data_IF_456634250946
#
_entry.id   IF_456634250946
#
_cell.length_a   1.000
_cell.length_b   1.000
_cell.length_c   1.000
_cell.angle_alpha   90.00
_cell.angle_beta   90.00
_cell.angle_gamma   90.00
#
_symmetry.space_group_name_H-M   'P 1'
#
loop_
_entity.id
_entity.type
_entity.pdbx_description
1 polymer ?
#
# COMPACT_ATOMS: atom_id res chain seq x y z
N UNK A 1 -14.72 8.45 -1.04
CA UNK A 1 -14.80 8.46 -2.50
C UNK A 1 -16.37 8.75 -3.10
N UNK A 2 -16.29 9.51 -3.87
CA UNK A 2 -17.06 9.83 -4.51
C UNK A 2 -17.51 9.95 -6.03
N UNK A 3 -18.72 9.85 -6.19
CA UNK A 3 -19.28 9.80 -8.42
C UNK A 3 -18.85 11.07 -8.50
N UNK A 4 -18.33 10.52 -9.66
CA UNK A 4 -18.39 11.89 -10.58
C UNK A 4 -19.57 12.42 -11.20
N UNK A 5 -20.34 11.37 -11.88
CA UNK A 5 -21.92 11.86 -12.27
C UNK A 5 -22.77 11.88 -11.66
N UNK A 6 -23.02 11.64 -10.47
CA UNK A 6 -24.03 11.89 -9.33
C UNK A 6 -23.67 12.58 -7.87
N UNK A 7 -22.22 12.88 -7.28
CA UNK A 7 -21.87 13.60 -6.52
C UNK A 7 -22.08 13.09 -5.38
N UNK A 8 -22.78 11.92 -5.40
CA UNK A 8 -23.10 10.73 -4.51
C UNK A 8 -21.58 9.82 -3.77
N UNK A 9 -21.57 9.75 -2.18
CA UNK A 9 -20.47 9.24 -1.66
C UNK A 9 -20.34 8.07 -2.04
N UNK A 10 -19.64 6.93 -2.36
CA UNK A 10 -19.84 6.06 -3.08
C UNK A 10 -18.65 5.00 -1.49
N UNK A 11 -17.86 5.57 -0.60
CA UNK A 11 -17.07 4.73 0.46
C UNK A 11 -16.25 5.79 0.89
N UNK A 12 -16.22 5.29 1.93
CA UNK A 12 -15.49 6.24 3.46
C UNK A 12 -13.98 5.04 3.81
N UNK A 13 -12.94 5.63 3.48
CA UNK A 13 -11.90 4.88 4.22
C UNK A 13 -10.79 5.79 5.09
N UNK A 14 -10.32 4.91 5.99
CA UNK A 14 -9.64 5.52 7.27
C UNK A 14 -8.20 6.44 6.46
N UNK A 15 -8.26 7.34 6.37
CA UNK A 15 -7.31 8.02 5.92
C UNK A 15 -5.61 8.22 6.56
N UNK A 16 -5.64 8.14 7.99
CA UNK A 16 -4.23 7.92 7.98
C UNK A 16 -3.03 6.59 7.76
N UNK A 17 -3.95 5.57 7.67
CA UNK A 17 -2.90 4.36 7.27
C UNK A 17 -3.15 4.58 5.43
N UNK A 18 -4.07 5.03 4.91
CA UNK A 18 -4.09 5.05 3.52
C UNK A 18 -2.66 6.69 2.94
N UNK A 19 -2.54 7.37 3.95
CA UNK A 19 -2.02 8.73 3.87
C UNK A 19 -0.24 8.01 3.94
N UNK A 20 -0.36 7.06 4.70
CA UNK A 20 1.41 6.45 5.50
C UNK A 20 1.62 5.81 3.91
N UNK A 21 1.07 4.94 3.82
CA UNK A 21 1.29 3.86 2.63
C UNK A 21 1.59 4.99 1.40
N UNK A 22 0.57 5.29 0.85
CA UNK A 22 0.77 5.97 -0.15
C UNK A 22 1.74 7.45 -0.25
N UNK A 23 2.17 7.74 0.67
CA UNK A 23 3.89 8.91 0.79
C UNK A 23 4.59 7.94 0.64
N UNK A 24 4.16 7.01 1.31
CA UNK A 24 5.88 6.14 1.68
C UNK A 24 5.92 5.19 0.12
N UNK A 25 4.95 4.95 -0.96
CA UNK A 25 4.47 4.30 -2.24
C UNK A 25 5.60 5.37 -3.12
N UNK A 26 4.89 6.75 -2.91
CA UNK A 26 5.25 7.64 -3.76
C UNK A 26 6.68 8.19 -4.03
N UNK A 27 7.28 8.59 -2.77
CA UNK A 27 8.77 8.85 -2.45
C UNK A 27 9.37 7.27 -2.80
N UNK A 28 9.08 6.10 -2.84
CA UNK A 28 9.64 4.72 -3.30
C UNK A 28 9.63 4.85 -5.26
N UNK A 29 8.45 5.12 -5.64
CA UNK A 29 8.87 5.01 -6.90
C UNK A 29 9.46 6.68 -7.88
N UNK A 30 9.40 7.43 -6.76
CA UNK A 30 10.42 8.73 -7.46
C UNK A 30 11.79 8.54 -6.67
N UNK A 31 12.06 8.17 -6.16
CA UNK A 31 13.37 7.03 -5.57
C UNK A 31 13.71 6.21 -6.25
N UNK A 32 13.09 5.66 -6.91
CA UNK A 32 13.34 4.80 -8.23
C UNK A 32 13.96 5.60 -9.30
N UNK A 33 13.03 6.33 -9.65
CA UNK A 33 13.31 7.07 -10.52
C UNK A 33 14.78 8.18 -10.95
N UNK A 34 14.04 8.29 -9.50
CA UNK A 34 15.75 9.98 -9.72
C UNK A 34 16.86 8.61 -9.50
N UNK A 35 16.96 7.73 -9.09
CA UNK A 35 18.28 6.87 -8.55
C UNK A 35 18.59 5.78 -10.08
N UNK A 36 17.62 6.09 -11.07
CA UNK A 36 17.79 4.87 -12.57
C UNK A 36 18.85 5.19 -12.77
N UNK A 37 19.65 3.90 -13.12
CA UNK A 37 21.22 3.50 -13.26
C UNK A 37 21.95 3.73 -12.70
N UNK A 38 21.77 3.92 -11.18
CA UNK A 38 22.75 3.75 -9.96
C UNK A 38 22.43 2.78 -9.33
N UNK A 39 23.41 2.21 -8.49
CA UNK A 39 23.14 1.26 -7.43
C UNK A 39 22.85 1.58 -6.26
N UNK A 40 21.89 1.08 -5.80
CA UNK A 40 21.21 1.87 -4.30
C UNK A 40 21.39 0.51 -3.59
N UNK A 41 22.36 0.14 -2.47
CA UNK A 41 22.55 -1.00 -1.55
C UNK A 41 22.48 -0.43 -0.09
N UNK A 42 22.49 1.00 0.30
CA UNK A 42 23.14 1.24 1.43
C UNK A 42 21.46 2.40 1.53
N UNK A 43 20.45 2.28 2.25
CA UNK A 43 19.35 3.03 2.90
C UNK A 43 18.99 3.78 4.33
N UNK A 44 19.42 4.64 4.52
CA UNK A 44 19.05 5.18 6.08
C UNK A 44 17.93 5.73 6.29
N UNK A 45 17.10 5.40 7.15
CA UNK A 45 15.77 5.84 7.80
C UNK A 45 15.90 6.79 8.86
N UNK A 46 15.76 7.64 9.25
CA UNK A 46 15.65 8.47 9.77
C UNK A 46 14.21 9.10 10.40
N UNK A 47 14.23 8.40 11.88
CA UNK A 47 12.41 8.61 12.25
C UNK A 47 11.56 7.11 11.87
N UNK A 48 11.80 5.98 13.15
CA UNK A 48 11.09 5.31 13.48
C UNK A 48 9.46 5.08 13.44
N UNK A 49 8.85 6.18 12.42
CA UNK A 49 7.50 6.81 12.93
C UNK A 49 6.56 5.80 12.08
N UNK A 50 5.14 6.30 12.06
CA UNK A 50 4.12 5.54 11.13
C UNK A 50 4.91 6.15 9.50
N UNK A 51 5.55 6.93 9.15
CA UNK A 51 6.16 7.22 7.59
C UNK A 51 7.25 6.14 7.60
N UNK A 52 8.02 6.46 8.78
CA UNK A 52 9.20 5.75 8.72
C UNK A 52 9.13 4.23 8.23
N UNK A 53 7.96 3.64 9.03
CA UNK A 53 7.43 2.17 8.84
C UNK A 53 7.57 2.13 7.66
N UNK A 54 6.56 2.50 6.96
CA UNK A 54 6.12 2.42 5.50
C UNK A 54 7.47 2.62 4.61
N UNK A 55 8.30 3.82 4.25
CA UNK A 55 9.23 3.96 4.24
C UNK A 55 10.03 3.19 3.56
N UNK A 56 10.56 2.35 5.00
CA UNK A 56 11.21 1.05 5.02
C UNK A 56 10.61 -0.13 4.05
N UNK A 57 9.53 -0.63 4.19
CA UNK A 57 8.61 -1.54 3.68
C UNK A 57 8.64 -1.20 2.14
N UNK A 58 8.34 0.12 1.52
CA UNK A 58 8.16 0.35 0.37
C UNK A 58 9.72 0.34 -0.49
N UNK A 59 10.83 1.30 0.24
CA UNK A 59 11.87 1.26 0.19
C UNK A 59 12.51 -0.74 0.07
N UNK A 60 12.50 -1.13 0.64
CA UNK A 60 12.66 -2.73 0.40
C UNK A 60 11.97 -3.39 -0.60
N UNK A 61 10.79 -2.53 -0.71
CA UNK A 61 10.41 -3.37 -2.08
C UNK A 61 10.55 -3.26 -3.29
N UNK A 62 11.17 -2.59 -3.47
CA UNK A 62 11.42 -1.41 -5.00
C UNK A 62 13.45 -2.10 -4.66
N UNK A 63 14.15 -2.03 -4.13
CA UNK A 63 15.58 -1.86 -3.34
C UNK A 63 15.91 -3.22 -2.50
N UNK A 64 15.38 -4.46 -3.06
CA UNK A 64 15.68 -6.04 -2.36
C UNK A 64 16.73 -6.64 -1.53
N UNK A 65 17.79 -6.14 -2.71
CA UNK A 65 19.01 -6.32 -2.43
C UNK A 65 19.67 -5.01 -1.15
N UNK A 66 18.96 -3.77 -0.99
CA UNK A 66 19.72 -2.93 0.01
C UNK A 66 19.83 -3.07 1.31
N UNK A 67 20.53 -2.88 2.38
CA UNK A 67 20.85 -2.82 3.62
C UNK A 67 19.95 -1.69 4.24
N UNK A 68 19.56 -1.61 5.20
CA UNK A 68 18.78 -1.07 5.71
C UNK A 68 19.64 -0.11 7.06
N UNK A 69 19.22 0.82 7.68
CA UNK A 69 19.73 1.59 8.66
C UNK A 69 19.07 2.41 9.03
N UNK A 70 17.86 2.02 10.17
CA UNK A 70 17.21 2.85 11.06
C UNK A 70 17.60 3.63 11.87
N UNK A 71 17.64 4.66 11.97
CA UNK A 71 18.14 6.05 12.97
C UNK A 71 16.85 6.86 13.85
N UNK A 72 17.37 6.42 15.17
CA UNK A 72 15.37 7.32 15.78
C UNK A 72 16.19 7.41 17.03
N UNK A 73 15.51 8.72 17.70
CA UNK A 73 15.82 9.08 19.12
C UNK A 73 14.92 8.31 20.43
N UNK A 74 14.45 7.20 19.99
CA UNK A 74 14.02 6.08 20.67
C UNK A 74 14.28 5.20 19.90
N UNK A 75 15.46 4.22 20.69
CA UNK A 75 16.08 3.14 20.02
C UNK A 75 14.91 2.17 20.03
N UNK A 76 14.46 1.81 21.40
CA UNK A 76 13.43 0.41 21.37
C UNK A 76 12.51 0.50 20.28
N UNK A 77 12.31 1.87 19.89
CA UNK A 77 10.89 2.32 18.51
C UNK A 77 12.00 1.37 17.49
N UNK A 78 13.00 2.28 17.20
CA UNK A 78 13.47 1.75 16.11
C UNK A 78 13.59 0.21 15.83
N UNK A 79 14.30 -0.77 17.21
CA UNK A 79 14.53 -2.30 16.53
C UNK A 79 12.98 -2.32 16.67
N UNK A 80 12.00 -2.28 17.72
CA UNK A 80 10.56 -2.83 16.97
C UNK A 80 10.14 -2.85 15.25
N UNK A 81 10.77 -1.50 15.09
CA UNK A 81 10.19 -1.72 13.57
C UNK A 81 11.31 -2.94 12.50
N UNK A 82 12.67 -2.73 13.04
CA UNK A 82 13.90 -3.97 12.41
C UNK A 82 13.26 -4.86 13.13
N UNK A 83 12.49 -5.34 13.81
CA UNK A 83 12.17 -6.99 13.69
C UNK A 83 11.12 -7.43 12.85
N UNK A 84 10.23 -6.24 13.02
CA UNK A 84 8.93 -6.41 11.80
C UNK A 84 9.22 -6.63 10.57
N UNK A 85 10.05 -5.66 9.94
CA UNK A 85 10.93 -6.07 8.63
C UNK A 85 12.02 -7.17 8.41
N UNK A 86 12.29 -7.31 9.51
CA UNK A 86 13.16 -8.55 9.16
C UNK A 86 11.63 -10.03 9.42
N UNK A 87 10.64 -9.98 9.69
CA UNK A 87 10.13 -10.79 9.73
C UNK A 87 9.44 -11.38 8.51
N UNK A 88 8.59 -9.78 8.39
CA UNK A 88 7.91 -9.37 7.20
C UNK A 88 8.48 -10.25 5.97
N UNK A 89 9.93 -9.50 5.21
CA UNK A 89 10.59 -9.36 4.51
C UNK A 89 11.68 -10.78 4.55
N UNK A 90 11.88 -11.79 5.51
CA UNK A 90 12.11 -12.85 5.80
C UNK A 90 13.52 -12.54 5.69
N UNK A 91 14.49 -12.03 6.12
CA UNK A 91 15.76 -11.14 6.08
C UNK A 91 16.48 -11.65 6.94
N UNK A 92 18.05 -11.74 6.68
CA UNK A 92 19.15 -11.84 7.39
C UNK A 92 18.82 -10.95 8.79
N UNK A 93 19.71 -11.15 10.00
CA UNK A 93 19.83 -10.01 10.80
C UNK A 93 20.64 -9.08 10.68
N UNK A 94 21.88 -8.98 9.59
CA UNK A 94 22.00 -8.13 9.59
C UNK A 94 22.12 -7.30 8.24
N UNK A 95 21.09 -7.13 7.60
CA UNK A 95 19.81 -6.32 6.15
C UNK A 95 19.31 -5.37 7.00
N UNK A 96 19.21 -4.85 8.01
CA UNK A 96 18.21 -3.99 9.30
C UNK A 96 19.17 -4.08 10.42
N UNK A 97 19.53 -2.89 10.39
CA UNK A 97 20.55 -2.23 11.72
C UNK A 97 19.69 -1.00 12.13
N UNK A 98 20.14 -0.97 13.58
CA UNK A 98 19.39 0.41 13.66
C UNK A 98 20.41 0.76 14.82
N UNK A 99 20.67 2.57 14.79
CA UNK A 99 21.29 3.10 15.56
C UNK A 99 20.24 4.42 16.39
N UNK A 100 21.35 4.86 17.66
CA UNK A 100 20.37 5.80 18.66
C UNK A 100 20.67 7.31 17.75
N UNK A 101 20.06 8.33 17.51
CA UNK A 101 20.34 9.50 16.87
C UNK A 101 21.00 9.85 17.94
N UNK A 102 22.17 10.47 16.96
CA UNK A 102 23.65 11.28 17.92
C UNK A 102 24.55 10.38 18.62
N UNK A 103 23.98 8.76 18.41
CA UNK A 103 24.93 7.72 18.48
C UNK A 103 26.16 7.52 17.39
N UNK A 104 26.85 7.16 18.13
CA UNK A 104 28.37 6.50 17.31
C UNK A 104 28.02 5.41 15.94
N UNK A 105 28.48 6.25 14.92
CA UNK A 105 28.60 5.19 13.38
C UNK A 105 27.23 6.20 12.32
N UNK A 106 26.18 6.89 13.25
CA UNK A 106 25.04 7.41 12.32
C UNK A 106 25.84 8.28 11.42
N UNK A 107 27.21 9.27 11.77
CA UNK A 107 27.36 10.02 10.63
C UNK A 107 28.28 8.84 9.17
N UNK A 108 28.66 7.87 9.68
CA UNK A 108 29.33 7.19 8.86
C UNK A 108 27.78 6.75 7.77
N UNK A 109 27.06 6.00 8.67
CA UNK A 109 26.29 5.30 7.81
C UNK A 109 25.42 6.70 6.88
N UNK A 110 25.49 7.73 7.34
CA UNK A 110 25.03 8.24 6.41
C UNK A 110 25.99 8.68 5.38
N UNK A 111 27.04 9.38 5.45
CA UNK A 111 27.99 9.20 4.81
C UNK A 111 28.40 8.51 3.18
N UNK A 112 28.01 7.23 4.01
CA UNK A 112 27.78 5.76 3.04
C UNK A 112 26.96 5.61 2.11
N UNK A 113 25.70 6.27 2.95
CA UNK A 113 24.25 5.93 2.32
C UNK A 113 23.88 6.57 0.90
N UNK A 114 22.92 5.55 -0.09
CA UNK A 114 23.08 5.89 -1.32
C UNK A 114 21.76 6.85 -1.39
N UNK A 115 20.69 6.52 -0.57
CA UNK A 115 19.67 6.94 -0.61
C UNK A 115 19.01 7.20 1.38
N UNK A 116 18.86 8.50 1.91
CA UNK A 116 18.84 8.66 2.78
C UNK A 116 17.28 9.28 2.91
N UNK A 117 16.34 8.43 3.88
CA UNK A 117 14.95 9.33 4.03
C UNK A 117 14.50 9.60 4.96
N UNK A 118 14.67 11.37 5.43
CA UNK A 118 14.27 12.02 6.89
C UNK A 118 12.48 11.69 7.00
N UNK A 119 12.26 10.96 7.87
CA UNK A 119 10.48 11.31 7.71
C UNK A 119 10.58 11.38 9.43
N UNK A 120 10.85 13.21 9.53
CA UNK A 120 10.89 13.04 11.26
C UNK A 120 9.89 14.84 11.11
N UNK A 121 9.59 15.37 12.22
CA UNK A 121 8.72 16.54 12.67
C UNK A 121 9.64 17.23 13.01
N UNK A 122 10.90 17.74 12.53
CA UNK A 122 11.81 18.00 13.14
C UNK A 122 11.67 19.83 12.76
N UNK A 123 12.32 20.57 13.43
CA UNK A 123 12.23 21.82 13.58
C UNK A 123 13.87 22.78 13.23
N UNK A 124 14.48 21.79 13.23
CA UNK A 124 15.76 22.17 12.74
C UNK A 124 17.05 20.85 11.94
N UNK A 125 17.53 21.21 11.31
CA UNK A 125 18.35 20.32 10.39
C UNK A 125 19.02 18.89 10.94
N UNK A 126 18.61 18.02 10.49
CA UNK A 126 18.97 16.70 11.40
C UNK A 126 20.26 16.25 11.57
N UNK A 127 21.34 16.43 9.90
CA UNK A 127 22.54 16.09 10.06
C UNK A 127 23.28 17.34 9.06
N UNK A 128 24.76 17.67 9.42
CA UNK A 128 25.24 18.45 8.92
C UNK A 128 25.06 18.48 6.89
N UNK A 129 25.31 19.16 6.33
CA UNK A 129 25.03 18.73 4.75
C UNK A 129 26.60 18.20 4.48
N UNK A 130 27.58 18.38 5.39
CA UNK A 130 29.03 18.15 4.95
C UNK A 130 28.42 15.82 4.77
N UNK A 131 27.86 15.44 5.99
CA UNK A 131 27.73 14.01 6.49
C UNK A 131 26.91 13.32 5.37
N UNK A 132 26.64 14.12 3.97
CA UNK A 132 25.75 13.25 3.00
C UNK A 132 26.82 12.71 2.28
N UNK A 133 26.59 11.62 1.86
CA UNK A 133 27.00 11.48 0.11
C UNK A 133 27.08 12.46 -0.40
N UNK A 134 28.31 12.77 -1.74
CA UNK A 134 28.19 13.35 -3.01
C UNK A 134 27.72 12.97 -4.11
N UNK A 135 27.25 11.56 -4.15
CA UNK A 135 26.52 11.54 -5.08
C UNK A 135 24.98 10.79 -4.78
N UNK A 136 24.77 11.23 -3.21
CA UNK A 136 23.38 10.20 -2.47
C UNK A 136 22.11 11.07 -2.70
N UNK A 137 21.49 10.35 -2.83
CA UNK A 137 19.77 10.93 -2.68
C UNK A 137 19.43 11.27 -1.31
N UNK A 138 18.76 12.22 -1.33
CA UNK A 138 17.59 12.59 0.08
C UNK A 138 16.15 12.61 -0.01
N UNK A 139 15.19 12.04 0.69
CA UNK A 139 14.03 12.03 0.26
C UNK A 139 13.97 12.95 1.76
N UNK A 140 12.68 14.18 1.82
CA UNK A 140 12.81 15.06 3.08
C UNK A 140 11.01 14.60 2.77
N UNK A 141 10.46 14.27 3.92
CA UNK A 141 9.18 13.96 4.19
C UNK A 141 8.05 14.77 5.55
N UNK A 142 9.06 14.89 6.23
CA UNK A 142 8.71 15.28 7.22
C UNK A 142 8.07 16.70 7.77
N UNK A 143 8.92 17.34 6.60
CA UNK A 143 8.86 18.71 6.86
C UNK A 143 7.36 19.30 6.01
N UNK A 144 6.44 19.45 6.72
CA UNK A 144 5.37 19.91 5.76
C UNK A 144 4.72 21.23 5.87
N UNK A 145 4.67 21.51 7.06
CA UNK A 145 4.56 23.34 7.69
C UNK A 145 5.60 24.09 7.67
N UNK A 146 6.02 25.15 7.85
CA UNK A 146 6.32 26.13 7.45
C UNK A 146 7.63 26.62 7.75
N UNK A 147 7.63 25.69 9.69
CA UNK A 147 8.46 25.69 10.46
C UNK A 147 9.09 24.71 10.56
N UNK A 148 8.97 23.46 9.93
CA UNK A 148 9.73 22.60 9.88
C UNK A 148 10.68 22.21 8.87
N UNK A 149 12.29 21.36 9.63
CA UNK A 149 13.49 21.54 8.55
C UNK A 149 13.50 20.38 9.11
N UNK A 150 14.12 19.55 8.39
CA UNK A 150 14.54 17.98 8.21
C UNK A 150 16.53 18.29 7.79
N UNK A 151 16.44 19.60 6.74
CA UNK A 151 18.04 19.98 5.72
C UNK A 151 18.08 21.29 5.92
N UNK A 152 19.07 21.40 6.23
CA UNK A 152 20.00 23.11 6.04
C UNK A 152 19.86 23.87 4.70
N UNK A 153 19.91 24.80 4.27
CA UNK A 153 20.32 25.83 3.31
C UNK A 153 21.66 25.44 2.44
N UNK A 154 23.23 24.62 2.77
CA UNK A 154 24.15 23.94 2.50
C UNK A 154 24.37 22.82 1.93
N UNK A 155 23.01 22.16 2.87
CA UNK A 155 22.69 20.69 1.33
C UNK A 155 21.48 21.51 0.47
N UNK A 156 20.86 22.32 0.40
CA UNK A 156 20.02 22.39 -0.51
C UNK A 156 21.04 22.97 -1.89
N UNK A 157 21.83 23.94 -0.97
CA UNK A 157 23.31 24.85 -2.18
C UNK A 157 24.04 23.33 -3.26
N UNK A 158 24.02 22.10 -2.07
CA UNK A 158 25.16 21.35 -2.57
C UNK A 158 24.51 20.34 -3.63
N UNK A 159 23.19 20.06 -3.61
CA UNK A 159 22.34 19.38 -5.04
C UNK A 159 22.45 19.90 -5.79
N UNK A 160 22.88 18.68 -6.77
CA UNK A 160 22.85 19.22 -8.40
C UNK A 160 21.43 19.39 -8.88
N UNK A 161 20.18 18.57 -7.94
CA UNK A 161 18.64 18.44 -9.27
C UNK A 161 17.73 18.40 -7.52
N UNK A 162 16.89 19.14 -7.36
CA UNK A 162 15.87 19.10 -6.27
C UNK A 162 14.43 18.53 -7.19
N UNK A 163 13.88 17.56 -6.65
CA UNK A 163 12.94 17.17 -7.23
C UNK A 163 11.35 17.69 -6.60
N UNK A 164 10.37 18.14 -6.58
CA UNK A 164 9.37 18.32 -5.96
C UNK A 164 8.23 17.45 -6.24
N UNK A 165 7.02 16.69 -6.08
CA UNK A 165 5.90 16.20 -5.89
C UNK A 165 5.21 17.40 -6.66
N UNK A 166 5.01 18.84 -6.33
CA UNK A 166 3.95 19.46 -6.51
C UNK A 166 4.86 21.43 -6.05
N UNK A 167 4.49 22.22 -7.37
CA UNK A 167 5.07 22.88 -6.70
C UNK A 167 4.60 23.49 -5.33
N UNK A 168 3.64 23.18 -5.07
CA UNK A 168 3.18 23.67 -3.59
C UNK A 168 4.47 23.60 -1.90
N UNK A 169 5.36 22.86 -2.61
CA UNK A 169 6.66 22.20 -1.85
C UNK A 169 7.55 23.76 -1.55
N UNK A 170 7.42 24.12 -2.62
CA UNK A 170 8.34 25.41 -3.02
C UNK A 170 7.82 26.68 -1.50
N UNK A 171 6.35 26.16 -1.15
CA UNK A 171 6.30 27.30 -0.07
C UNK A 171 6.09 26.70 1.57
N UNK A 172 6.72 25.80 1.63
CA UNK A 172 6.74 25.04 2.79
C UNK A 172 8.07 24.10 3.28
N UNK A 173 8.09 24.29 4.58
CA UNK A 173 9.53 22.88 5.00
C UNK A 173 10.75 23.41 5.07
N UNK A 174 11.48 22.17 4.31
CA UNK A 174 12.34 22.68 4.08
C UNK A 174 13.30 23.48 2.75
N UNK A 175 12.47 23.86 1.70
CA UNK A 175 12.43 24.50 0.55
C UNK A 175 12.63 26.06 1.40
N UNK A 176 11.88 26.43 2.30
CA UNK A 176 11.76 27.88 3.07
C UNK A 176 13.06 28.14 3.69
N UNK A 177 14.13 28.45 3.26
CA UNK A 177 15.39 28.77 4.15
C UNK A 177 15.40 30.22 4.78
N UNK A 178 16.32 30.81 5.31
CA UNK A 178 16.51 32.23 5.60
C UNK A 178 15.29 33.02 5.83
N UNK A 179 15.11 34.20 4.69
CA UNK A 179 13.83 35.25 5.41
C UNK A 179 12.50 34.49 5.04
N UNK A 180 12.59 32.62 4.70
CA UNK A 180 11.07 32.27 4.76
C UNK A 180 11.02 32.36 3.37
N UNK A 181 12.12 32.15 2.08
CA UNK A 181 12.49 31.85 0.85
C UNK A 181 12.69 30.77 0.15
N UNK A 182 12.66 30.39 -1.20
CA UNK A 182 13.30 29.33 -1.87
C UNK A 182 14.58 30.23 -2.33
N UNK A 183 15.88 30.24 -1.95
CA UNK A 183 17.02 30.76 -2.84
C UNK A 183 17.24 30.46 -4.36
N UNK A 184 17.19 31.31 -4.89
CA UNK A 184 17.24 31.43 -6.28
C UNK A 184 17.90 30.16 -7.22
N UNK A 185 19.19 29.99 -6.79
CA UNK A 185 20.35 29.23 -6.84
C UNK A 185 19.63 27.54 -6.33
N UNK A 186 18.33 27.24 -6.20
CA UNK A 186 18.06 25.88 -5.46
C UNK A 186 16.66 26.26 -6.48
N UNK A 187 16.19 27.11 -6.59
CA UNK A 187 14.49 27.70 -7.48
C UNK A 187 14.85 26.60 -8.79
N UNK A 188 16.05 27.43 -9.69
CA UNK A 188 16.80 26.88 -10.74
C UNK A 188 16.66 25.57 -11.17
N UNK A 189 16.96 24.80 -9.96
CA UNK A 189 17.46 23.24 -10.00
C UNK A 189 16.24 22.60 -9.85
N UNK A 190 15.32 23.06 -9.83
CA UNK A 190 13.85 21.87 -9.38
C UNK A 190 13.36 21.72 -10.09
N UNK A 191 12.84 20.71 -10.04
CA UNK A 191 12.02 19.84 -11.51
C UNK A 191 10.63 19.34 -11.00
N UNK A 192 9.66 19.38 -11.37
CA UNK A 192 8.55 18.62 -10.80
C UNK A 192 8.21 17.38 -10.85
N UNK A 193 7.51 16.04 -10.02
CA UNK A 193 8.27 14.68 -10.21
C UNK A 193 7.28 14.13 -11.27
N UNK A 194 6.54 14.55 -12.03
CA UNK A 194 5.27 14.30 -13.47
C UNK A 194 6.64 14.82 -14.68
N UNK A 195 7.39 15.85 -14.62
CA UNK A 195 8.58 15.21 -15.29
C UNK A 195 9.61 15.12 -15.47
N UNK A 196 9.87 14.58 -14.55
CA UNK A 196 11.47 13.19 -13.61
C UNK A 196 10.34 11.82 -14.15
N UNK A 197 9.59 11.52 -14.01
CA UNK A 197 8.64 10.64 -14.31
C UNK A 197 8.68 10.18 -15.41
N UNK A 198 8.55 11.22 -16.97
CA UNK A 198 8.45 11.55 -18.20
C UNK A 198 10.11 11.49 -18.66
N UNK A 199 11.14 11.65 -17.57
CA UNK A 199 12.65 11.87 -17.92
C UNK A 199 12.57 13.45 -18.70
N UNK A 200 11.65 14.31 -18.45
CA UNK A 200 11.94 14.92 -18.84
C UNK A 200 12.65 16.12 -17.81
N UNK A 201 13.77 15.79 -17.54
CA UNK A 201 14.60 16.69 -16.52
C UNK A 201 16.13 16.65 -16.66
N UNK A 202 16.82 17.23 -16.14
CA UNK A 202 18.63 16.99 -15.99
C UNK A 202 18.93 17.23 -14.65
N UNK A 203 18.94 15.76 -14.15
CA UNK A 203 18.82 15.41 -13.34
C UNK A 203 19.68 14.00 -12.86
N UNK A 204 20.78 13.48 -12.41
CA UNK A 204 20.99 12.31 -12.00
C UNK A 204 22.11 12.13 -11.81
N UNK A 205 23.30 13.49 -12.06
CA UNK A 205 24.95 12.96 -11.64
C UNK A 205 25.07 14.13 -10.58
N UNK A 206 26.00 13.38 -9.37
CA UNK A 206 25.75 13.98 -7.79
C UNK A 206 24.46 14.14 -6.64
N UNK A 207 24.77 14.83 -5.86
CA UNK A 207 23.35 14.94 -5.02
C UNK A 207 22.09 15.37 -5.19
N UNK A 208 20.80 14.26 -4.86
CA UNK A 208 19.84 14.61 -5.51
C UNK A 208 18.74 14.94 -4.65
N UNK A 209 17.57 15.73 -4.34
CA UNK A 209 16.95 15.92 -3.13
C UNK A 209 15.66 15.91 -3.58
N UNK A 210 14.91 15.12 -3.12
CA UNK A 210 13.29 14.89 -3.25
C UNK A 210 12.30 15.43 -2.06
N UNK A 211 11.82 16.67 -2.13
CA UNK A 211 11.15 17.09 -1.28
C UNK A 211 9.46 16.06 -1.44
N UNK A 212 9.00 15.58 -0.66
CA UNK A 212 7.48 15.27 -0.32
C UNK A 212 6.32 16.00 0.60
N UNK A 213 5.64 16.82 0.06
CA UNK A 213 4.31 17.24 0.67
C UNK A 213 3.34 16.65 0.25
N UNK A 214 3.01 15.87 -0.44
CA UNK A 214 2.11 15.05 -0.99
C UNK A 214 1.07 15.73 -1.64
N UNK A 215 0.70 15.07 -3.13
CA UNK A 215 -0.26 15.14 -3.47
C UNK A 215 -1.79 14.94 -3.69
N UNK A 216 -2.75 15.18 -3.93
CA UNK A 216 -4.22 14.96 -3.43
C UNK A 216 -4.29 13.68 -4.73
N UNK A 217 -3.56 13.91 -5.89
CA UNK A 217 -3.89 12.59 -6.75
C UNK A 217 -3.45 11.33 -6.67
N UNK A 218 -2.29 11.34 -5.31
CA UNK A 218 -1.89 10.17 -4.71
C UNK A 218 -2.88 9.41 -3.69
N UNK A 219 -4.26 10.26 -2.86
CA UNK A 219 -4.88 10.27 -1.98
C UNK A 219 -5.75 9.58 -2.86
N UNK A 220 -6.18 9.94 -4.03
CA UNK A 220 -7.55 9.84 -4.87
C UNK A 220 -6.58 8.18 -5.20
N UNK A 221 -5.74 8.14 -5.79
CA UNK A 221 -5.10 6.84 -6.75
C UNK A 221 -5.28 5.90 -5.99
N UNK A 222 -4.76 5.47 -4.46
CA UNK A 222 -4.55 5.32 -3.59
C UNK A 222 -6.33 4.33 -2.78
N UNK A 223 -7.12 5.66 -2.37
CA UNK A 223 -8.57 5.13 -2.61
C UNK A 223 -8.88 4.71 -3.40
N UNK A 224 -9.04 4.42 -4.81
CA UNK A 224 -9.10 4.00 -6.05
C UNK A 224 -9.14 2.39 -5.78
N UNK A 225 -7.33 2.30 -5.86
CA UNK A 225 -6.83 0.87 -5.67
C UNK A 225 -7.19 -0.12 -4.61
N UNK A 226 -7.94 0.83 -3.41
CA UNK A 226 -8.49 0.27 -2.11
C UNK A 226 -10.25 -0.34 -2.75
N UNK A 227 -10.83 0.61 -3.12
CA UNK A 227 -11.68 0.20 -3.57
C UNK A 227 -12.03 -1.40 -4.62
N UNK A 228 -11.08 -0.69 -5.79
CA UNK A 228 -11.29 -1.60 -6.76
C UNK A 228 -10.50 -3.47 -5.79
N UNK A 229 -9.73 -3.22 -4.97
CA UNK A 229 -9.17 -4.59 -4.14
C UNK A 229 -9.87 -4.80 -2.75
N UNK A 230 -11.06 -4.30 -2.38
CA UNK A 230 -12.12 -4.48 -1.56
C UNK A 230 -12.83 -5.93 -2.06
N UNK A 231 -12.73 -6.14 -1.16
CA UNK A 231 -13.33 -7.96 -1.20
C UNK A 231 -14.57 -7.78 -1.58
N UNK A 232 -15.09 -8.08 -2.69
CA UNK A 232 -16.69 -8.14 -3.31
C UNK A 232 -17.69 -8.94 -2.51
N UNK A 233 -17.97 -8.80 -1.42
CA UNK A 233 -18.93 -9.60 -0.94
C UNK A 233 -20.31 -9.88 -1.35
N UNK A 234 -20.59 -10.72 -1.29
CA UNK A 234 -22.16 -10.92 -1.77
C UNK A 234 -23.37 -11.99 -0.90
N UNK A 235 -24.36 -11.90 -0.94
CA UNK A 235 -25.15 -12.29 -0.54
C UNK A 235 -25.67 -14.09 -1.25
N UNK A 236 -25.75 -15.64 -0.63
CA UNK A 236 -25.64 -16.59 -1.57
C UNK A 236 -27.09 -16.94 -0.83
N UNK A 237 -27.94 -17.20 -1.33
CA UNK A 237 -29.34 -18.28 -0.82
C UNK A 237 -29.85 -19.41 -1.27
N UNK A 238 -29.66 -20.63 -0.16
CA UNK A 238 -30.05 -21.64 -0.47
C UNK A 238 -31.05 -22.14 -0.65
N UNK A 239 -31.93 -22.62 -1.25
CA UNK A 239 -33.15 -23.45 -0.97
C UNK A 239 -33.21 -24.99 -0.68
N UNK A 240 -33.59 -25.32 -0.26
CA UNK A 240 -34.06 -26.79 -0.11
C UNK A 240 -35.56 -27.43 -0.94
N UNK A 241 -35.50 -28.31 -1.89
CA UNK A 241 -36.45 -28.64 -2.72
C UNK A 241 -36.96 -30.05 -2.23
N UNK A 242 -38.06 -30.18 -1.98
CA UNK A 242 -38.65 -31.21 -1.68
C UNK A 242 -40.31 -31.31 -1.43
N UNK A 243 -41.33 -31.74 -1.87
CA UNK A 243 -42.82 -31.49 -1.60
C UNK A 243 -42.66 -31.52 0.20
N UNK A 244 -43.30 -29.99 0.74
CA UNK A 244 -43.46 -30.07 1.80
C UNK A 244 -42.72 -29.35 3.17
N UNK A 245 -41.18 -28.75 2.86
CA UNK A 245 -40.84 -28.38 3.62
C UNK A 245 -39.47 -27.57 2.68
N UNK A 246 -39.59 -26.06 2.65
CA UNK A 246 -38.54 -25.01 2.15
C UNK A 246 -37.87 -24.69 3.32
N UNK A 247 -36.89 -24.37 3.42
CA UNK A 247 -35.82 -23.67 4.01
C UNK A 247 -35.03 -22.70 3.65
N UNK A 248 -34.79 -21.43 3.69
CA UNK A 248 -33.97 -20.38 2.98
C UNK A 248 -33.08 -20.45 4.01
N UNK A 249 -31.22 -20.29 3.65
CA UNK A 249 -30.47 -20.16 4.26
C UNK A 249 -29.96 -18.99 3.78
N UNK A 250 -29.48 -17.93 4.50
CA UNK A 250 -28.75 -16.55 3.97
C UNK A 250 -27.21 -16.54 4.23
N UNK A 251 -26.36 -16.78 3.63
CA UNK A 251 -25.42 -16.66 3.65
C UNK A 251 -24.56 -15.57 3.19
N UNK A 252 -23.70 -14.75 4.15
CA UNK A 252 -22.34 -13.54 3.57
C UNK A 252 -21.36 -14.62 2.95
N UNK A 253 -20.77 -14.00 2.16
CA UNK A 253 -19.23 -14.44 1.50
C UNK A 253 -18.19 -13.59 1.69
N UNK A 254 -17.19 -13.43 1.63
CA UNK A 254 -16.28 -12.95 1.21
C UNK A 254 -15.41 -13.58 0.10
N UNK A 255 -15.32 -12.82 -1.23
CA UNK A 255 -14.68 -13.35 -2.36
C UNK A 255 -13.29 -12.69 -2.17
N UNK A 256 -12.23 -13.72 -2.00
CA UNK A 256 -10.81 -13.24 -1.86
C UNK A 256 -10.25 -13.88 -3.07
N UNK A 257 -10.83 -13.77 -4.08
CA UNK A 257 -10.27 -13.71 -5.68
C UNK A 257 -10.05 -15.61 -5.86
N UNK A 258 -10.60 -16.68 -5.16
CA UNK A 258 -10.54 -17.92 -5.03
C UNK A 258 -11.71 -18.32 -4.62
N UNK A 259 -12.98 -17.54 -4.83
CA UNK A 259 -14.30 -17.78 -4.78
C UNK A 259 -14.68 -18.89 -3.75
N UNK A 260 -14.45 -18.74 -1.86
CA UNK A 260 -14.75 -20.02 -1.35
C UNK A 260 -16.17 -18.97 -0.46
N UNK A 261 -17.24 -19.66 -0.24
CA UNK A 261 -18.05 -19.71 0.28
C UNK A 261 -18.70 -20.60 1.34
N UNK A 262 -18.43 -20.55 2.70
CA UNK A 262 -18.43 -21.45 3.63
C UNK A 262 -20.19 -21.17 4.79
N UNK A 263 -20.99 -21.61 3.84
CA UNK A 263 -22.17 -21.70 4.67
C UNK A 263 -22.08 -22.92 6.00
N UNK A 264 -22.72 -22.20 7.57
CA UNK A 264 -22.67 -22.94 8.48
C UNK A 264 -24.11 -23.67 9.15
N UNK A 265 -24.12 -24.13 9.89
CA UNK A 265 -25.19 -25.31 9.96
C UNK A 265 -26.85 -24.78 10.23
N UNK A 266 -27.44 -25.24 9.82
CA UNK A 266 -28.82 -25.56 10.30
C UNK A 266 -28.98 -27.07 9.84
N UNK A 267 -30.27 -27.51 10.57
CA UNK A 267 -30.46 -29.28 10.78
C UNK A 267 -30.94 -29.43 8.90
N UNK A 268 -30.07 -29.83 8.07
CA UNK A 268 -29.98 -30.69 6.69
C UNK A 268 -30.85 -31.69 7.26
N UNK A 269 -31.88 -32.05 6.89
CA UNK A 269 -32.66 -33.45 6.98
C UNK A 269 -31.84 -34.28 5.33
N UNK A 270 -32.27 -35.74 6.07
CA UNK A 270 -31.58 -36.89 4.62
C UNK A 270 -31.58 -36.88 3.28
N UNK A 271 -32.45 -35.43 3.09
CA UNK A 271 -32.33 -35.37 1.39
C UNK A 271 -31.25 -33.96 1.26
N UNK A 272 -30.65 -34.13 0.32
CA UNK A 272 -29.95 -32.87 -0.49
C UNK A 272 -30.04 -32.30 -1.11
N UNK A 273 -29.26 -31.02 -0.86
CA UNK A 273 -29.32 -29.58 -1.72
C UNK A 273 -30.33 -29.56 -3.47
N UNK A 274 -31.34 -28.41 -3.72
CA UNK A 274 -31.78 -28.75 -4.83
C UNK A 274 -31.39 -27.66 -5.23
N UNK A 275 -31.00 -26.65 -5.43
CA UNK A 275 -30.65 -25.27 -5.87
C UNK A 275 -29.78 -23.99 -5.18
N UNK A 276 -28.81 -23.56 -5.64
CA UNK A 276 -28.26 -22.53 -5.27
C UNK A 276 -28.27 -21.00 -6.10
N UNK A 277 -28.59 -19.95 -4.97
CA UNK A 277 -29.21 -18.68 -5.91
C UNK A 277 -28.00 -18.14 -5.35
N UNK A 278 -27.34 -17.07 -6.18
CA UNK A 278 -26.31 -15.78 -5.51
C UNK A 278 -26.93 -14.54 -6.12
N UNK A 279 -26.67 -13.57 -5.39
CA UNK A 279 -27.25 -12.38 -5.89
C UNK A 279 -25.98 -11.53 -6.89
N UNK A 280 -26.25 -10.93 -7.87
CA UNK A 280 -25.83 -9.79 -8.59
C UNK A 280 -24.49 -10.18 -9.46
N UNK A 281 -23.99 -11.65 -9.92
CA UNK A 281 -23.40 -11.87 -10.90
C UNK A 281 -23.83 -13.04 -12.11
N UNK A 282 -23.49 -12.40 -13.20
CA UNK A 282 -23.60 -13.71 -14.69
C UNK A 282 -22.08 -13.76 -15.01
N UNK A 283 -22.14 -14.94 -15.21
CA UNK A 283 -20.94 -16.31 -15.72
C UNK A 283 -20.12 -16.79 -14.04
N UNK A 284 -21.07 -17.18 -13.20
CA UNK A 284 -20.53 -17.80 -12.32
C UNK A 284 -20.21 -19.45 -12.21
N UNK A 285 -19.66 -20.55 -12.11
CA UNK A 285 -19.88 -21.84 -11.42
C UNK A 285 -20.03 -21.97 -9.77
N UNK A 286 -20.75 -22.63 -9.50
CA UNK A 286 -21.05 -23.06 -7.99
C UNK A 286 -20.67 -24.34 -7.88
N UNK A 287 -19.76 -24.75 -7.12
CA UNK A 287 -19.38 -26.38 -6.90
C UNK A 287 -19.86 -26.61 -4.94
N UNK A 288 -21.01 -27.34 -4.91
CA UNK A 288 -21.67 -27.39 -3.90
C UNK A 288 -21.01 -29.12 -3.18
N UNK A 289 -19.91 -28.92 -2.21
CA UNK A 289 -18.98 -30.21 -2.08
C UNK A 289 -18.32 -30.45 -3.29
N UNK A 290 -18.14 -31.45 -3.49
CA UNK A 290 -17.85 -32.29 -5.05
C UNK A 290 -18.72 -32.11 -6.16
N UNK A 291 -19.95 -31.54 -6.14
CA UNK A 291 -20.76 -31.35 -7.03
C UNK A 291 -20.91 -30.07 -7.49
N UNK A 292 -20.81 -30.43 -9.00
CA UNK A 292 -20.58 -28.71 -9.94
C UNK A 292 -22.30 -28.41 -10.26
N UNK A 293 -22.57 -27.77 -9.82
CA UNK A 293 -23.76 -26.89 -9.98
C UNK A 293 -23.18 -25.33 -11.10
N UNK A 294 -24.22 -25.66 -12.44
CA UNK A 294 -23.96 -24.57 -13.87
C UNK A 294 -24.91 -23.46 -13.14
N UNK A 295 -24.73 -22.54 -12.97
CA UNK A 295 -25.46 -20.88 -12.77
C UNK A 295 -26.29 -20.74 -14.01
N UNK A 296 -27.54 -20.78 -14.36
CA UNK A 296 -28.39 -20.66 -15.77
C UNK A 296 -28.71 -19.57 -15.53
N UNK A 297 -29.52 -19.00 -16.89
CA UNK A 297 -29.82 -17.21 -17.23
C UNK A 297 -31.16 -17.15 -16.93
N UNK A 298 -31.88 -18.26 -15.90
CA UNK A 298 -33.64 -17.91 -15.33
C UNK A 298 -33.31 -16.77 -14.44
N UNK A 299 -33.51 -15.63 -14.93
CA UNK A 299 -33.61 -14.16 -14.41
C UNK A 299 -34.84 -14.42 -13.27
N UNK A 300 -34.90 -14.41 -11.66
CA UNK A 300 -36.19 -14.21 -11.25
C UNK A 300 -36.09 -13.13 -10.63
N UNK A 301 -36.32 -12.06 -10.22
CA UNK A 301 -36.01 -10.81 -9.40
C UNK A 301 -34.72 -10.19 -9.30
N UNK A 302 -33.68 -10.70 -9.80
CA UNK A 302 -32.88 -9.95 -9.97
C UNK A 302 -31.39 -10.87 -9.70
N UNK A 303 -31.87 -12.52 -9.74
CA UNK A 303 -30.64 -13.28 -9.60
C UNK A 303 -30.53 -14.24 -10.63
N UNK A 304 -29.21 -14.64 -10.71
CA UNK A 304 -29.20 -16.14 -11.23
C UNK A 304 -29.87 -17.34 -10.89
N UNK A 305 -30.08 -18.12 -11.72
CA UNK A 305 -30.37 -19.33 -10.66
C UNK A 305 -29.57 -20.54 -11.65
N UNK A 306 -29.05 -21.47 -10.66
CA UNK A 306 -28.06 -22.87 -11.10
C UNK A 306 -29.27 -24.10 -10.78
N UNK A 307 -29.67 -24.63 -11.54
CA UNK A 307 -30.35 -26.51 -11.00
C UNK A 307 -29.06 -27.53 -11.01
N UNK A 308 -29.18 -28.08 -9.52
CA UNK A 308 -28.38 -29.41 -9.74
C UNK A 308 -28.76 -29.75 -10.33
N UNK A 309 -27.74 -31.06 -11.38
CA UNK A 309 -27.85 -31.98 -11.87
C UNK A 309 -27.80 -32.96 -11.34
N UNK A 310 -28.94 -33.75 -11.14
CA UNK A 310 -29.24 -34.87 -10.48
C UNK A 310 -28.81 -35.95 -10.42
N UNK A 311 -27.70 -36.03 -11.85
CA UNK A 311 -27.21 -36.92 -12.87
C UNK A 311 -25.76 -37.64 -11.55
N UNK A 312 -25.17 -36.79 -11.17
CA UNK A 312 -24.22 -36.52 -9.89
C UNK A 312 -24.36 -37.24 -8.76
N UNK A 313 -25.16 -38.11 -8.27
CA UNK A 313 -25.60 -38.92 -7.37
C UNK A 313 -25.87 -38.11 -5.92
N UNK A 314 -26.94 -39.20 -5.64
CA UNK A 314 -27.87 -38.38 -4.07
C UNK A 314 -26.70 -38.79 -3.25
N UNK A 315 -25.81 -39.86 -3.21
CA UNK A 315 -25.04 -39.99 -1.94
C UNK A 315 -23.66 -39.09 -1.70
N UNK A 316 -23.53 -38.36 -2.40
CA UNK A 316 -22.74 -36.60 -2.51
C UNK A 316 -22.60 -35.71 -1.40
N UNK A 317 -24.18 -35.88 -1.26
CA UNK A 317 -24.61 -34.40 -0.94
C UNK A 317 -24.33 -34.60 0.56
N UNK A 318 -23.64 -33.91 1.29
CA UNK A 318 -24.22 -34.40 3.01
C UNK A 318 -24.96 -34.39 3.65
N UNK A 319 -25.66 -35.74 4.01
CA UNK A 319 -26.55 -36.19 4.85
C UNK A 319 -26.51 -36.06 6.50
N UNK A 320 -27.68 -35.07 7.23
CA UNK A 320 -27.38 -34.18 8.60
C UNK A 320 -26.29 -34.09 9.36
N UNK A 321 -26.32 -32.37 9.38
CA UNK A 321 -25.49 -32.03 10.08
C UNK A 321 -23.61 -31.44 9.69
N UNK A 322 -23.88 -31.40 8.27
CA UNK A 322 -22.34 -31.10 7.84
C UNK A 322 -22.56 -29.69 6.97
N UNK A 323 -21.11 -29.07 7.16
CA UNK A 323 -20.82 -27.75 6.10
C UNK A 323 -20.94 -28.40 4.96
N UNK A 324 -21.47 -27.00 4.15
CA UNK A 324 -21.54 -27.43 2.79
C UNK A 324 -20.66 -25.82 2.58
N UNK A 325 -19.34 -26.39 1.70
CA UNK A 325 -18.34 -25.49 0.92
C UNK A 325 -18.83 -25.59 -0.52
N UNK A 326 -18.95 -24.33 -0.59
CA UNK A 326 -19.13 -23.89 -1.97
C UNK A 326 -17.74 -23.05 -2.44
N UNK A 327 -17.37 -23.89 -3.62
CA UNK A 327 -16.29 -22.93 -4.67
C UNK A 327 -16.90 -22.55 -6.21
N UNK A 328 -16.40 -21.44 -6.23
CA UNK A 328 -16.80 -20.60 -7.21
C UNK A 328 -15.61 -20.52 -8.05
N UNK A 329 -15.71 -20.84 -9.45
CA UNK A 329 -14.41 -20.52 -10.42
C UNK A 329 -15.08 -19.77 -11.62
N UNK A 330 -14.30 -18.54 -11.76
CA UNK A 330 -14.15 -17.83 -13.11
C UNK A 330 -13.60 -18.43 -14.19
N UNK A 331 -14.47 -18.48 -15.35
CA UNK A 331 -13.16 -19.25 -16.90
C UNK A 331 -11.97 -18.17 -16.86
#
# INVERSE_FOLDING_TARGET
MVSVITGSVTHVIEGGSLTAIRTAAGVAVATKRIMRGRRVRRIVVVGAGRQGREHVRCLLTVYPEANVTIVNRNLRRAERLRVEMLEEFKLEEGRVKVMELGGEGVEEAVGEADVVCLCTNSLEPIFPASWYKADGHVNAVGGFTKDMREVDLEFLESCTAVVLDTETAMEVGDMLQGEGEVREGVRSRCSLLPDVLKGEWEGGGGRTFFKSVGWAAQDVAAGAFVVDNLPRGGRVMVKKGGRGETGTFEGAFEDDGKGKVVVKEGDWGSRGVSFVKVEGREDWEVEVGDVLVKVGEEDVEGWNVGRVDKRLGEDRVPGNGGEVTLHFTRP
#
